data_IF_021006236146
#
_entry.id   IF_021006236146
#
_cell.length_a   1.000
_cell.length_b   1.000
_cell.length_c   1.000
_cell.angle_alpha   90.00
_cell.angle_beta   90.00
_cell.angle_gamma   90.00
#
_symmetry.space_group_name_H-M   'P 1'
#
loop_
_entity.id
_entity.type
_entity.pdbx_description
1 polymer ?
#
# COMPACT_ATOMS: atom_id res chain seq x y z
N UNK A 1 13.42 29.44 12.67
CA UNK A 1 13.57 28.83 11.41
C UNK A 1 13.07 27.46 11.37
N UNK A 2 12.88 26.76 12.74
CA UNK A 2 12.04 25.18 12.82
C UNK A 2 10.97 25.23 12.39
N UNK A 3 9.75 26.28 12.64
CA UNK A 3 8.36 26.42 12.34
C UNK A 3 8.08 26.41 10.60
N UNK A 4 9.00 27.41 10.13
CA UNK A 4 8.97 28.19 8.79
C UNK A 4 9.28 26.85 7.87
N UNK A 5 10.56 26.11 8.68
CA UNK A 5 10.93 24.80 7.36
C UNK A 5 9.53 23.41 7.44
N UNK A 6 9.06 23.19 8.97
CA UNK A 6 8.00 22.96 8.77
C UNK A 6 6.64 22.73 7.72
N UNK A 7 6.29 24.17 8.25
CA UNK A 7 5.18 24.59 7.21
C UNK A 7 5.53 24.38 6.00
N UNK A 8 6.54 25.00 5.64
CA UNK A 8 7.20 24.93 4.32
C UNK A 8 6.95 23.34 4.14
N UNK A 9 7.21 22.25 4.44
CA UNK A 9 7.36 20.81 4.05
C UNK A 9 6.11 20.20 4.05
N UNK A 10 5.00 20.66 5.16
CA UNK A 10 3.85 20.91 5.07
C UNK A 10 3.07 21.05 3.76
N UNK A 11 3.28 22.20 3.60
CA UNK A 11 2.75 23.09 2.32
C UNK A 11 3.14 22.32 1.08
N UNK A 12 4.03 22.11 1.06
CA UNK A 12 5.10 21.24 -0.03
C UNK A 12 4.35 20.33 -0.06
N UNK A 13 4.19 19.07 0.84
CA UNK A 13 3.52 18.00 0.66
C UNK A 13 1.92 18.24 0.37
N UNK A 14 1.29 19.17 0.66
CA UNK A 14 -0.19 19.10 0.51
C UNK A 14 -0.46 19.78 -1.07
N UNK A 15 0.78 21.01 -1.61
CA UNK A 15 0.57 20.55 -3.07
C UNK A 15 1.12 19.96 -4.05
N UNK A 16 1.82 18.96 -3.92
CA UNK A 16 2.33 17.58 -4.63
C UNK A 16 0.94 16.89 -4.67
N UNK A 17 0.32 16.60 -3.90
CA UNK A 17 -0.89 16.08 -3.72
C UNK A 17 -2.44 16.63 -4.45
N UNK A 18 -1.97 17.95 -3.95
CA UNK A 18 -3.55 18.59 -4.89
C UNK A 18 -2.99 18.50 -6.78
N UNK A 19 -2.09 18.56 -6.85
CA UNK A 19 -1.44 17.99 -8.12
C UNK A 19 -1.54 16.77 -8.94
N UNK A 20 -2.11 15.88 -7.71
CA UNK A 20 -2.46 14.28 -8.69
C UNK A 20 -4.28 13.98 -8.59
N UNK A 21 -5.04 14.88 -8.01
CA UNK A 21 -6.24 14.85 -8.39
C UNK A 21 -6.82 15.28 -10.21
N UNK A 22 -5.57 15.41 -10.86
CA UNK A 22 -5.61 16.11 -11.94
C UNK A 22 -5.59 15.27 -13.08
N UNK A 23 -4.71 14.02 -12.76
CA UNK A 23 -3.59 13.30 -13.87
C UNK A 23 -4.18 11.49 -13.54
N UNK A 24 -5.27 11.64 -13.07
CA UNK A 24 -5.35 9.40 -12.65
C UNK A 24 -5.74 9.21 -14.39
N UNK A 25 -5.97 9.52 -15.44
CA UNK A 25 -6.63 9.46 -16.95
C UNK A 25 -6.14 9.21 -18.09
N UNK A 26 -4.63 9.66 -17.76
CA UNK A 26 -3.57 9.83 -18.98
C UNK A 26 -2.56 8.92 -19.23
N UNK A 27 -2.35 8.21 -18.56
CA UNK A 27 -1.02 6.75 -18.53
C UNK A 27 -1.71 5.35 -18.97
N UNK A 28 -1.28 4.84 -19.87
CA UNK A 28 -1.84 3.47 -20.63
C UNK A 28 -1.22 3.06 -20.17
N UNK A 29 0.04 2.59 -19.44
CA UNK A 29 0.58 1.42 -19.10
C UNK A 29 0.72 1.98 -17.66
N UNK A 30 0.24 0.36 -16.98
CA UNK A 30 0.42 -0.22 -15.71
C UNK A 30 1.89 0.01 -14.69
N UNK A 31 2.70 0.08 -15.32
CA UNK A 31 4.36 0.05 -14.72
C UNK A 31 4.46 1.66 -14.72
N UNK A 32 3.78 3.01 -15.35
CA UNK A 32 3.89 4.15 -15.27
C UNK A 32 3.02 4.64 -14.36
N UNK A 33 1.67 3.81 -14.48
CA UNK A 33 0.77 4.30 -13.31
C UNK A 33 1.18 3.83 -12.00
N UNK A 34 1.73 2.57 -11.74
CA UNK A 34 2.51 2.35 -10.31
C UNK A 34 3.49 3.25 -10.37
N UNK A 35 4.73 3.58 -10.95
CA UNK A 35 5.94 4.84 -10.45
C UNK A 35 5.01 5.75 -10.27
N UNK A 36 4.11 6.32 -10.85
CA UNK A 36 3.83 7.40 -10.27
C UNK A 36 2.89 7.82 -8.97
N UNK A 37 2.08 6.99 -9.47
CA UNK A 37 1.23 6.83 -7.64
C UNK A 37 2.12 6.31 -7.06
N UNK A 38 3.19 5.33 -6.72
CA UNK A 38 4.20 4.93 -5.66
C UNK A 38 4.66 6.20 -5.55
N UNK A 39 5.54 7.44 -6.27
CA UNK A 39 6.09 8.37 -6.08
C UNK A 39 5.64 9.59 -5.27
N UNK A 40 4.44 9.86 -5.84
CA UNK A 40 3.01 10.86 -5.26
C UNK A 40 2.48 10.50 -3.88
N UNK A 41 2.61 8.63 -3.67
CA UNK A 41 2.41 8.47 -2.71
C UNK A 41 3.21 8.63 -1.08
N UNK A 42 4.75 7.95 -1.55
CA UNK A 42 5.28 8.39 -0.78
C UNK A 42 6.49 9.66 -0.80
N UNK A 43 6.75 10.47 -1.31
CA UNK A 43 7.19 11.61 -1.42
C UNK A 43 6.55 12.38 -0.18
N UNK A 44 5.37 12.63 0.16
CA UNK A 44 4.72 13.78 0.84
C UNK A 44 5.44 13.08 2.18
N UNK A 45 5.02 11.71 3.00
CA UNK A 45 5.49 11.34 4.24
C UNK A 45 6.98 11.32 4.38
N UNK A 46 7.76 10.96 3.16
CA UNK A 46 9.15 10.87 3.40
C UNK A 46 9.73 12.58 3.92
N UNK A 47 9.16 13.17 3.29
CA UNK A 47 9.69 14.61 3.48
C UNK A 47 9.73 15.55 4.97
N UNK A 48 8.33 15.05 5.04
CA UNK A 48 7.79 15.16 6.47
C UNK A 48 8.48 14.57 7.75
N UNK A 49 8.86 13.42 7.43
CA UNK A 49 9.93 12.57 8.35
C UNK A 49 11.36 12.95 8.24
N UNK A 50 12.36 13.54 7.40
CA UNK A 50 12.93 13.77 6.89
C UNK A 50 13.25 14.91 7.33
N UNK A 51 12.25 16.12 7.58
CA UNK A 51 12.14 17.57 7.79
C UNK A 51 12.27 17.30 9.54
N UNK A 52 11.57 16.55 10.20
CA UNK A 52 11.35 16.07 11.50
C UNK A 52 12.88 15.49 12.23
N UNK A 53 13.21 14.71 11.50
CA UNK A 53 14.70 14.15 11.63
C UNK A 53 15.62 15.73 11.17
N UNK A 54 15.68 16.20 10.43
CA UNK A 54 16.69 17.18 10.44
C UNK A 54 16.20 18.44 11.65
N UNK A 55 14.76 18.67 11.93
CA UNK A 55 14.98 19.88 13.41
C UNK A 55 15.18 18.83 14.63
N UNK A 56 15.43 17.82 14.68
CA UNK A 56 15.62 17.18 16.11
C UNK A 56 17.04 16.91 16.13
N UNK A 57 17.74 17.25 15.02
CA UNK A 57 19.23 17.11 14.71
C UNK A 57 19.78 18.52 15.24
N UNK A 58 19.19 19.09 14.53
CA UNK A 58 19.71 21.05 15.40
C UNK A 58 19.32 21.07 16.56
N UNK A 59 18.65 20.38 17.39
CA UNK A 59 17.73 20.75 18.89
C UNK A 59 16.78 21.86 19.01
N UNK A 60 17.59 22.35 20.06
CA UNK A 60 16.55 23.77 20.24
C UNK A 60 17.40 25.22 20.28
N UNK A 61 18.67 24.86 20.46
CA UNK A 61 19.69 26.06 20.09
C UNK A 61 20.53 26.49 18.82
N UNK A 62 21.24 27.56 18.71
CA UNK A 62 21.59 28.00 17.50
C UNK A 62 21.39 28.79 16.87
N UNK A 63 21.68 28.77 15.63
CA UNK A 63 20.70 29.99 14.26
C UNK A 63 21.22 28.52 12.90
N UNK A 64 20.35 28.96 12.13
CA UNK A 64 20.18 28.59 10.63
C UNK A 64 19.88 30.13 9.89
N UNK A 65 20.79 29.98 9.15
CA UNK A 65 21.05 30.79 8.08
C UNK A 65 20.88 32.54 8.88
N UNK A 66 21.58 32.52 10.03
CA UNK A 66 21.76 33.31 10.69
C UNK A 66 20.46 34.06 11.93
N UNK A 67 19.38 33.04 11.38
CA UNK A 67 18.07 33.37 11.89
C UNK A 67 18.24 31.77 12.90
N UNK A 68 17.32 32.70 14.34
CA UNK A 68 17.49 32.24 15.99
C UNK A 68 16.50 30.31 15.41
N UNK A 69 16.63 29.70 15.78
CA UNK A 69 15.87 28.34 15.82
C UNK A 69 15.06 28.43 17.20
N UNK A 70 13.73 27.68 16.78
CA UNK A 70 12.31 28.17 17.67
C UNK A 70 12.41 26.63 18.50
N UNK A 71 12.20 26.44 20.03
CA UNK A 71 11.81 25.37 20.72
C UNK A 71 10.65 24.89 20.29
N UNK A 72 9.67 26.10 19.83
CA UNK A 72 8.26 25.58 19.25
C UNK A 72 8.15 24.64 18.03
N UNK A 73 9.12 24.62 17.32
CA UNK A 73 9.60 23.62 15.79
C UNK A 73 10.14 22.72 16.34
N UNK A 74 11.00 22.61 17.51
CA UNK A 74 11.30 21.43 18.11
C UNK A 74 10.74 20.73 18.16
N UNK A 75 10.21 21.07 19.19
CA UNK A 75 8.61 20.12 20.06
C UNK A 75 7.74 19.63 19.29
N UNK A 76 7.19 20.28 17.65
CA UNK A 76 6.37 19.52 17.20
C UNK A 76 6.94 18.78 16.14
N UNK A 77 8.47 18.75 16.28
CA UNK A 77 9.24 17.54 15.81
C UNK A 77 9.30 16.42 16.32
N UNK A 78 9.16 16.65 17.89
CA UNK A 78 9.81 15.39 18.93
C UNK A 78 7.95 14.85 19.11
N UNK A 79 7.01 15.95 18.84
CA UNK A 79 5.21 14.81 18.48
C UNK A 79 5.58 14.08 17.67
N UNK A 80 5.20 14.80 16.40
CA UNK A 80 5.28 13.86 15.30
C UNK A 80 6.21 12.54 15.08
N UNK A 81 7.49 12.99 14.89
CA UNK A 81 8.66 11.52 15.31
C UNK A 81 8.06 10.54 16.24
N UNK A 82 7.63 11.03 17.16
CA UNK A 82 7.18 10.21 18.49
C UNK A 82 5.67 9.69 18.16
N UNK A 83 5.03 10.43 17.37
CA UNK A 83 3.56 9.60 17.26
C UNK A 83 3.51 8.73 15.72
N UNK A 84 4.75 9.23 15.46
CA UNK A 84 4.59 8.42 14.13
C UNK A 84 5.11 6.64 14.36
N UNK A 85 6.28 7.12 15.39
CA UNK A 85 7.41 5.71 15.95
C UNK A 85 5.92 4.76 16.43
N UNK A 86 5.30 5.40 17.42
CA UNK A 86 3.89 4.94 18.52
C UNK A 86 3.26 3.81 17.16
N UNK A 87 2.61 4.92 16.32
CA UNK A 87 1.40 4.23 15.40
C UNK A 87 2.36 2.96 14.84
N UNK A 88 3.84 3.33 14.35
CA UNK A 88 4.70 1.42 13.80
C UNK A 88 5.08 0.82 14.97
N UNK A 89 5.23 1.11 15.80
CA UNK A 89 5.14 0.02 16.76
C UNK A 89 3.68 -0.85 17.24
N UNK A 90 2.86 -0.17 17.33
CA UNK A 90 1.69 -0.30 17.56
C UNK A 90 0.84 -1.17 16.05
N UNK A 91 1.06 -0.87 14.76
CA UNK A 91 0.78 -2.04 13.65
C UNK A 91 2.01 -3.05 13.83
N UNK A 92 3.05 -2.97 14.20
CA UNK A 92 4.10 -4.35 14.33
C UNK A 92 3.20 -5.35 15.67
N UNK A 93 2.87 -4.70 16.51
CA UNK A 93 2.75 -5.63 17.35
C UNK A 93 0.72 -6.04 16.80
N UNK A 94 0.11 -5.55 15.85
CA UNK A 94 -0.94 -6.03 15.57
C UNK A 94 -0.77 -7.28 14.28
N UNK A 95 0.19 -7.29 13.31
CA UNK A 95 0.87 -7.85 12.06
C UNK A 95 1.79 -8.28 12.71
N UNK A 96 2.09 -8.64 13.97
CA UNK A 96 2.18 -9.77 15.04
C UNK A 96 1.13 -10.95 15.79
N UNK A 97 0.41 -9.71 16.09
CA UNK A 97 -0.57 -10.85 16.90
C UNK A 97 -1.19 -11.32 15.91
N UNK A 98 -1.38 -10.91 14.87
CA UNK A 98 -2.14 -11.61 13.47
C UNK A 98 -1.55 -13.00 13.11
N UNK A 99 -0.25 -12.22 12.75
CA UNK A 99 0.00 -13.87 12.45
C UNK A 99 0.62 -15.34 13.28
N UNK A 100 0.66 -14.53 14.72
CA UNK A 100 0.50 -15.48 15.84
C UNK A 100 -0.28 -15.99 15.55
N UNK A 101 -2.11 -15.60 15.81
CA UNK A 101 -3.34 -15.95 15.70
C UNK A 101 -3.26 -17.36 14.90
N UNK A 102 -2.55 -16.95 13.49
CA UNK A 102 -2.76 -18.27 12.30
C UNK A 102 -1.87 -19.34 12.60
N UNK A 103 -1.44 -19.31 13.80
CA UNK A 103 -0.54 -20.77 14.34
C UNK A 103 -1.55 -21.24 14.72
N UNK A 104 -2.62 -21.22 15.27
CA UNK A 104 -3.36 -21.49 16.02
C UNK A 104 -4.41 -22.40 14.78
N UNK A 105 -4.62 -22.52 13.92
CA UNK A 105 -5.05 -23.11 12.68
C UNK A 105 -4.52 -24.12 12.42
N UNK A 106 -5.60 -25.35 11.82
CA UNK A 106 -4.69 -26.13 11.38
C UNK A 106 -3.97 -26.04 9.76
N UNK A 107 -2.38 -26.91 9.85
CA UNK A 107 -1.87 -27.03 8.29
C UNK A 107 -2.29 -27.97 7.64
N UNK A 108 -2.27 -27.28 6.32
CA UNK A 108 -3.33 -27.97 4.97
C UNK A 108 -2.12 -27.84 4.05
N UNK A 109 -1.93 -28.83 3.05
CA UNK A 109 -1.05 -28.87 1.79
C UNK A 109 -2.20 -29.15 0.71
N UNK A 110 -2.12 -27.83 -0.06
CA UNK A 110 -3.24 -27.41 -1.13
C UNK A 110 -2.34 -27.73 -2.36
N UNK A 111 -2.21 -28.76 -3.35
CA UNK A 111 -1.82 -28.69 -4.63
C UNK A 111 0.09 -28.40 -4.50
N UNK A 112 0.18 -29.26 -3.24
CA UNK A 112 2.18 -28.88 -2.72
C UNK A 112 2.68 -27.54 -2.35
N UNK A 113 1.42 -26.49 -2.12
CA UNK A 113 1.49 -25.80 -1.03
C UNK A 113 1.12 -25.68 0.23
N UNK A 114 1.85 -25.63 1.22
CA UNK A 114 1.86 -25.22 2.73
C UNK A 114 1.14 -23.95 2.96
N UNK A 115 -0.19 -24.26 3.80
CA UNK A 115 -1.16 -23.06 3.77
C UNK A 115 -1.87 -23.46 5.19
N UNK A 116 -3.07 -23.01 5.52
CA UNK A 116 -3.91 -22.75 7.02
C UNK A 116 -5.03 -23.16 6.31
N UNK A 117 -6.08 -23.81 6.83
CA UNK A 117 -7.05 -23.55 7.13
C UNK A 117 -8.20 -23.27 8.06
N UNK A 118 -8.85 -22.26 7.27
CA UNK A 118 -9.92 -21.73 8.36
C UNK A 118 -11.73 -21.97 8.27
N UNK A 119 -12.05 -22.60 9.38
CA UNK A 119 -13.66 -22.71 8.97
C UNK A 119 -14.60 -21.84 9.10
N UNK A 120 -14.60 -21.07 7.93
CA UNK A 120 -15.82 -20.36 7.49
C UNK A 120 -16.34 -20.09 6.19
N UNK A 121 -17.19 -20.50 6.10
CA UNK A 121 -18.54 -20.45 4.91
C UNK A 121 -17.95 -19.88 3.52
N UNK A 122 -17.61 -18.19 3.68
CA UNK A 122 -17.44 -17.68 3.09
C UNK A 122 -16.19 -18.03 2.19
N UNK A 123 -16.38 -18.07 0.87
CA UNK A 123 -14.87 -17.93 0.30
C UNK A 123 -13.98 -16.70 -0.12
N UNK A 124 -12.58 -17.48 0.56
CA UNK A 124 -11.65 -16.37 0.92
C UNK A 124 -10.34 -17.04 1.05
N UNK A 125 -9.16 -16.50 -0.08
CA UNK A 125 -7.97 -16.94 0.15
C UNK A 125 -7.32 -15.63 0.37
N UNK A 126 -6.08 -15.39 1.26
CA UNK A 126 -5.32 -14.56 1.35
C UNK A 126 -3.99 -14.95 1.54
N UNK A 127 -2.78 -14.46 1.32
CA UNK A 127 -1.41 -14.15 2.17
C UNK A 127 -1.75 -13.20 3.23
N UNK A 128 -1.58 -13.66 4.64
CA UNK A 128 -1.62 -13.04 5.47
C UNK A 128 -0.38 -12.83 6.51
N UNK A 129 0.19 -11.89 6.89
CA UNK A 129 1.59 -12.11 7.83
C UNK A 129 2.28 -10.21 7.76
N UNK A 130 3.27 -9.99 7.69
CA UNK A 130 3.89 -8.62 7.21
C UNK A 130 5.20 -9.33 7.10
N UNK A 131 6.43 -10.09 7.54
CA UNK A 131 7.64 -10.21 6.60
C UNK A 131 7.70 -11.52 6.59
N UNK A 132 7.01 -12.95 6.61
CA UNK A 132 6.78 -14.06 5.97
C UNK A 132 5.09 -14.56 5.83
N UNK A 133 4.61 -14.13 4.72
CA UNK A 133 3.00 -14.05 5.07
C UNK A 133 3.08 -15.65 4.56
N UNK A 134 1.89 -16.08 5.05
CA UNK A 134 1.16 -17.34 4.83
C UNK A 134 -0.07 -17.65 3.95
N UNK A 135 -0.28 -18.58 3.34
CA UNK A 135 -1.20 -18.63 2.74
C UNK A 135 -2.66 -19.14 4.01
N UNK A 136 -3.62 -18.72 3.67
CA UNK A 136 -4.79 -18.75 4.58
C UNK A 136 -6.15 -18.87 3.60
N UNK A 137 -6.92 -19.81 3.91
CA UNK A 137 -7.85 -20.24 2.84
C UNK A 137 -9.01 -20.78 3.88
N UNK A 138 -9.96 -20.40 3.32
CA UNK A 138 -11.77 -21.18 3.85
C UNK A 138 -11.79 -21.90 3.56
N UNK A 139 -12.69 -22.75 4.23
CA UNK A 139 -13.43 -24.44 3.90
C UNK A 139 -14.72 -24.39 2.48
N UNK A 140 -14.82 -23.05 2.62
CA UNK A 140 -15.82 -22.21 1.56
C UNK A 140 -15.31 -22.23 0.65
N UNK A 141 -13.87 -21.79 0.07
CA UNK A 141 -13.14 -21.32 -1.08
C UNK A 141 -13.07 -22.93 -1.51
N UNK A 142 -12.53 -23.90 -0.66
CA UNK A 142 -12.48 -25.51 -1.61
C UNK A 142 -13.57 -26.00 -1.26
N UNK A 143 -14.75 -25.58 -0.89
CA UNK A 143 -16.35 -26.26 -1.44
C UNK A 143 -16.92 -25.85 -2.38
N UNK A 144 -16.10 -24.84 -2.51
CA UNK A 144 -16.88 -23.92 -3.96
C UNK A 144 -16.27 -23.77 -5.23
N UNK A 145 -14.91 -24.03 -5.50
CA UNK A 145 -13.90 -23.97 -6.33
C UNK A 145 -14.01 -25.47 -7.23
N UNK A 146 -13.73 -25.45 -8.54
CA UNK A 146 -13.55 -26.84 -8.94
C UNK A 146 -11.80 -26.27 -8.70
N UNK A 147 -11.09 -28.07 -8.93
CA UNK A 147 -9.83 -27.90 -9.01
C UNK A 147 -8.66 -27.04 -9.91
N UNK A 148 -9.47 -26.72 -11.14
CA UNK A 148 -9.07 -25.95 -12.10
C UNK A 148 -9.04 -24.38 -11.62
N UNK A 149 -10.67 -23.60 -10.93
CA UNK A 149 -10.67 -22.41 -10.42
C UNK A 149 -9.26 -22.15 -8.72
N UNK A 150 -9.70 -23.58 -8.07
CA UNK A 150 -8.65 -23.40 -6.73
C UNK A 150 -7.52 -23.25 -7.34
N UNK A 151 -6.67 -24.34 -8.30
CA UNK A 151 -5.72 -23.79 -9.02
C UNK A 151 -5.27 -22.15 -9.53
N UNK A 152 -6.26 -21.70 -9.81
CA UNK A 152 -5.91 -19.96 -10.83
C UNK A 152 -6.48 -18.89 -9.22
N UNK A 153 -6.67 -19.07 -8.10
CA UNK A 153 -6.66 -18.58 -7.06
C UNK A 153 -5.16 -18.61 -6.46
N UNK A 154 -4.97 -20.07 -6.17
CA UNK A 154 -3.38 -19.93 -5.84
C UNK A 154 -2.32 -19.83 -6.79
N UNK A 155 -2.71 -19.59 -7.89
CA UNK A 155 -1.29 -18.87 -8.67
C UNK A 155 -1.91 -17.39 -8.25
N UNK A 156 -2.87 -16.80 -8.12
CA UNK A 156 -2.87 -15.28 -7.48
C UNK A 156 -1.96 -15.17 -6.09
N UNK A 157 -2.61 -15.99 -5.21
CA UNK A 157 -2.05 -16.17 -4.09
C UNK A 157 -0.13 -16.02 -3.71
N UNK A 158 -0.13 -17.17 -4.50
CA UNK A 158 1.55 -17.34 -5.38
C UNK A 158 1.89 -15.83 -5.23
N UNK A 159 1.63 -15.03 -6.19
CA UNK A 159 1.79 -13.74 -6.52
C UNK A 159 2.49 -12.94 -5.82
N UNK A 160 1.42 -12.61 -4.83
CA UNK A 160 1.44 -12.07 -3.82
C UNK A 160 2.42 -12.28 -2.53
N UNK A 161 2.78 -13.46 -2.85
CA UNK A 161 4.09 -14.10 -1.86
C UNK A 161 5.22 -13.48 -2.21
N UNK A 162 5.36 -14.42 -3.77
CA UNK A 162 6.64 -13.62 -4.60
C UNK A 162 7.04 -12.31 -4.61
N UNK A 163 6.12 -11.56 -4.44
CA UNK A 163 6.39 -10.24 -4.51
C UNK A 163 6.37 -9.64 -3.20
N UNK A 164 6.80 -10.36 -1.96
CA UNK A 164 6.03 -10.03 -0.75
C UNK A 164 5.12 -8.71 -0.54
N UNK A 165 3.69 -8.93 -1.00
CA UNK A 165 2.48 -7.88 -1.40
C UNK A 165 2.55 -7.01 0.52
N UNK A 166 2.60 -8.47 1.23
CA UNK A 166 2.00 -7.78 2.86
C UNK A 166 3.17 -7.12 3.12
N UNK A 167 4.26 -7.31 3.02
CA UNK A 167 5.85 -6.66 3.16
C UNK A 167 5.71 -5.60 3.17
N UNK A 168 5.48 -5.00 2.23
CA UNK A 168 5.84 -3.70 1.16
C UNK A 168 4.55 -3.01 1.66
N UNK A 169 2.94 -3.03 1.30
CA UNK A 169 1.78 -2.79 2.00
C UNK A 169 1.24 -3.13 3.21
N UNK A 170 2.51 -2.94 4.28
CA UNK A 170 2.62 -2.88 5.82
C UNK A 170 3.41 -1.37 5.76
N UNK A 171 4.19 -1.48 5.24
CA UNK A 171 5.35 0.20 5.14
C UNK A 171 4.21 1.05 4.41
N UNK A 172 3.72 0.94 3.49
CA UNK A 172 3.25 2.30 2.75
C UNK A 172 1.95 2.46 3.66
N UNK A 173 0.93 1.14 4.45
CA UNK A 173 0.00 1.18 5.15
C UNK A 173 0.14 2.47 6.30
N UNK A 174 1.32 1.67 7.08
CA UNK A 174 1.78 3.18 7.84
C UNK A 174 2.02 4.40 7.19
N UNK A 175 3.03 4.87 6.14
CA UNK A 175 3.07 5.67 5.76
C UNK A 175 1.49 6.53 5.29
N UNK A 176 0.06 5.80 5.20
CA UNK A 176 -0.45 6.16 4.47
C UNK A 176 -1.23 7.04 5.90
N UNK A 177 -0.98 6.38 7.12
CA UNK A 177 -1.86 6.64 8.51
C UNK A 177 -1.32 7.94 9.27
N UNK A 178 0.36 8.03 8.49
CA UNK A 178 0.94 9.39 9.18
C UNK A 178 0.79 10.03 8.08
N UNK A 179 0.29 10.46 7.38
CA UNK A 179 -0.45 11.37 6.01
C UNK A 179 -1.80 11.03 5.59
N UNK A 180 -2.80 10.76 6.56
CA UNK A 180 -4.17 10.29 6.02
C UNK A 180 -4.92 11.56 5.96
N UNK A 181 -4.61 12.76 6.46
CA UNK A 181 -5.17 13.64 6.49
C UNK A 181 -4.20 15.00 5.33
N UNK A 182 -3.27 13.91 4.48
CA UNK A 182 -3.59 15.07 3.32
C UNK A 182 -4.34 14.36 1.80
N UNK A 183 -4.55 15.67 1.35
CA UNK A 183 -5.51 15.21 0.23
C UNK A 183 -5.47 14.12 -0.62
N UNK A 184 -5.88 13.64 -1.49
CA UNK A 184 -5.89 12.44 -2.01
C UNK A 184 -5.58 11.25 -1.69
N UNK A 185 -4.83 11.03 -0.59
CA UNK A 185 -3.76 9.92 0.71
C UNK A 185 -4.99 8.55 0.25
N UNK A 186 -6.53 8.76 -0.23
CA UNK A 186 -6.64 7.35 0.25
C UNK A 186 -6.78 7.01 -1.43
N UNK A 187 -6.97 8.13 -2.17
CA UNK A 187 -6.92 7.66 -3.82
C UNK A 187 -5.75 7.20 -4.69
N UNK A 188 -5.03 7.44 -4.00
CA UNK A 188 -3.80 6.73 -4.20
C UNK A 188 -3.15 5.73 -3.24
N UNK A 189 -3.69 5.17 -2.54
CA UNK A 189 -3.45 4.02 -1.56
C UNK A 189 -4.73 2.98 -2.23
N UNK A 190 -6.06 3.40 -3.27
CA UNK A 190 -6.45 2.62 -3.76
C UNK A 190 -6.48 2.20 -5.06
N UNK A 191 -5.61 3.53 -5.67
CA UNK A 191 -4.53 2.95 -7.09
C UNK A 191 -3.60 1.91 -6.73
N UNK A 192 -2.40 2.24 -5.64
CA UNK A 192 -1.71 1.23 -5.42
C UNK A 192 -2.36 0.28 -4.95
N UNK A 193 -3.04 -0.37 -4.70
CA UNK A 193 -4.10 -1.73 -4.02
C UNK A 193 -4.31 -1.95 -5.28
N UNK A 194 -5.10 -1.54 -6.43
CA UNK A 194 -5.62 -2.13 -7.75
C UNK A 194 -4.82 -2.73 -8.60
N UNK A 195 -3.77 -1.50 -8.53
CA UNK A 195 -2.13 -1.58 -9.26
C UNK A 195 -1.47 -3.16 -8.87
N UNK A 196 -1.65 -3.47 -7.51
CA UNK A 196 -1.30 -4.51 -7.26
C UNK A 196 -2.38 -5.66 -7.05
N UNK A 197 -3.09 -5.85 -7.31
CA UNK A 197 -3.56 -6.81 -7.86
C UNK A 197 -3.90 -7.07 -9.57
N UNK A 198 -3.60 -6.02 -10.11
CA UNK A 198 -3.15 -6.22 -11.52
C UNK A 198 -2.35 -7.28 -12.29
N UNK A 199 -1.02 -6.39 -11.34
CA UNK A 199 0.44 -7.48 -11.02
C UNK A 199 0.06 -8.48 -10.66
N UNK A 200 -0.60 -8.81 -9.68
CA UNK A 200 -0.49 -10.35 -9.16
C UNK A 200 -1.79 -10.93 -10.38
N UNK A 201 -2.81 -10.91 -10.65
CA UNK A 201 -3.55 -11.49 -11.57
C UNK A 201 -2.93 -11.62 -13.06
N UNK A 202 -1.66 -10.34 -13.96
CA UNK A 202 -1.06 -10.84 -14.83
C UNK A 202 -0.20 -11.99 -14.42
N UNK A 203 0.68 -11.85 -13.20
CA UNK A 203 1.42 -12.81 -13.30
C UNK A 203 1.15 -14.39 -12.92
N UNK A 204 -0.36 -14.50 -12.37
CA UNK A 204 -1.14 -15.86 -12.40
C UNK A 204 -1.65 -16.27 -13.76
N UNK A 205 -2.03 -15.74 -14.58
CA UNK A 205 -2.22 -15.43 -15.72
C UNK A 205 -0.80 -15.90 -16.57
N UNK A 206 0.07 -16.10 -16.08
CA UNK A 206 1.63 -16.97 -16.85
C UNK A 206 1.66 -18.37 -16.64
N UNK A 207 0.64 -18.94 -15.81
CA UNK A 207 0.62 -20.16 -14.85
C UNK A 207 -0.29 -20.59 -15.61
N UNK A 208 -1.74 -19.89 -15.37
CA UNK A 208 -2.71 -20.74 -15.86
C UNK A 208 -4.42 -19.98 -16.29
N UNK A 209 -4.54 -20.74 -17.38
CA UNK A 209 -5.53 -19.91 -18.10
C UNK A 209 -6.56 -18.56 -17.73
N UNK A 210 -5.93 -17.88 -18.35
CA UNK A 210 -7.10 -16.23 -17.85
C UNK A 210 -8.66 -16.36 -17.83
N UNK A 211 -9.22 -16.90 -18.47
CA UNK A 211 -10.69 -17.22 -18.46
C UNK A 211 -10.69 -17.84 -17.39
N UNK A 212 -10.13 -19.08 -16.84
CA UNK A 212 -10.48 -19.14 -15.55
C UNK A 212 -9.96 -18.71 -14.50
N UNK A 213 -9.14 -17.96 -14.64
CA UNK A 213 -8.51 -16.95 -13.39
C UNK A 213 -9.53 -15.76 -13.25
N UNK A 214 -10.44 -15.18 -14.37
CA UNK A 214 -11.36 -13.88 -14.22
C UNK A 214 -12.58 -14.99 -13.74
N UNK A 215 -13.09 -16.02 -14.29
CA UNK A 215 -14.06 -16.79 -13.62
C UNK A 215 -14.14 -17.17 -12.15
N UNK A 216 -12.77 -17.27 -11.52
CA UNK A 216 -12.27 -17.65 -10.10
C UNK A 216 -12.56 -16.37 -9.62
N UNK A 217 -11.94 -15.15 -10.33
CA UNK A 217 -12.70 -13.83 -9.22
C UNK A 217 -13.63 -13.50 -9.50
N UNK A 218 -14.32 -13.64 -10.51
CA UNK A 218 -16.01 -13.66 -9.56
C UNK A 218 -16.41 -13.87 -9.11
N UNK A 219 -16.42 -15.14 -8.77
CA UNK A 219 -17.08 -16.46 -8.15
C UNK A 219 -16.34 -15.70 -6.28
N UNK A 220 -15.28 -15.69 -6.22
CA UNK A 220 -14.52 -15.31 -5.21
C UNK A 220 -15.41 -13.72 -4.30
N UNK A 221 -15.58 -12.44 -5.33
CA UNK A 221 -16.00 -11.68 -4.99
C UNK A 221 -17.05 -11.34 -5.16
N UNK A 222 -17.63 -12.45 -5.81
CA UNK A 222 -19.75 -11.92 -6.07
C UNK A 222 -19.93 -13.00 -4.59
N UNK A 223 -19.44 -13.78 -3.62
CA UNK A 223 -19.64 -14.75 -2.48
C UNK A 223 -20.30 -13.31 -1.57
N UNK A 224 -21.60 -13.49 -0.86
CA UNK A 224 -21.84 -12.45 -0.45
C UNK A 224 -21.35 -12.27 0.63
N UNK A 225 -21.21 -10.32 0.58
CA UNK A 225 -20.81 -9.98 1.53
C UNK A 225 -22.13 -9.85 2.63
N UNK A 226 -22.25 -10.64 3.86
CA UNK A 226 -22.99 -10.64 4.66
C UNK A 226 -22.33 -10.73 5.97
N UNK A 227 -21.63 -9.57 5.95
CA UNK A 227 -21.23 -9.02 7.50
C UNK A 227 -20.49 -8.00 7.24
N UNK A 228 -20.84 -6.83 6.99
CA UNK A 228 -20.44 -5.83 7.49
C UNK A 228 -20.82 -4.18 6.82
N UNK A 229 -22.15 -4.43 7.63
CA UNK A 229 -22.70 -2.85 7.33
C UNK A 229 -21.75 -1.82 8.15
N UNK A 230 -21.03 -1.14 7.53
CA UNK A 230 -20.37 -0.24 7.91
C UNK A 230 -20.02 0.41 7.14
N UNK A 231 -20.08 0.72 4.91
CA UNK A 231 -19.62 1.59 4.32
C UNK A 231 -20.56 1.63 3.43
N UNK A 232 -22.10 2.01 3.00
CA UNK A 232 -22.94 2.26 2.71
C UNK A 232 -23.56 3.38 2.51
N UNK A 233 -22.75 4.53 1.85
CA UNK A 233 -22.94 5.94 2.27
C UNK A 233 -22.15 6.64 1.07
N UNK A 234 -23.14 6.62 -0.37
CA UNK A 234 -23.27 7.41 -1.74
C UNK A 234 -23.68 6.68 -2.69
N UNK A 235 -24.53 7.54 -3.62
CA UNK A 235 -24.24 7.42 -5.14
C UNK A 235 -23.28 7.57 -5.92
N UNK A 236 -23.13 6.66 -6.89
CA UNK A 236 -21.72 6.79 -7.43
C UNK A 236 -21.35 5.34 -7.40
N UNK A 237 -20.62 5.08 -8.68
CA UNK A 237 -20.27 3.55 -9.06
C UNK A 237 -19.62 2.96 -7.52
N UNK A 238 -19.95 1.44 -7.22
CA UNK A 238 -19.27 0.90 -6.61
C UNK A 238 -17.93 1.11 -7.14
N UNK A 239 -17.05 1.18 -5.97
CA UNK A 239 -15.59 1.14 -6.22
C UNK A 239 -14.78 -0.35 -6.37
N UNK A 240 -15.70 -1.09 -5.78
CA UNK A 240 -15.27 -2.82 -5.78
C UNK A 240 -15.71 -3.09 -7.24
N UNK A 241 -16.83 -3.09 -7.84
CA UNK A 241 -17.02 -3.48 -8.93
C UNK A 241 -15.98 -2.38 -10.35
N UNK A 242 -15.72 -1.52 -10.09
CA UNK A 242 -15.07 -0.73 -11.31
C UNK A 242 -13.79 -1.32 -11.23
N UNK A 243 -13.32 -2.38 -10.60
CA UNK A 243 -11.73 -2.44 -9.69
C UNK A 243 -12.15 -3.60 -10.45
N UNK A 244 -13.09 -4.35 -10.34
CA UNK A 244 -13.37 -5.79 -10.67
C UNK A 244 -12.97 -6.08 -12.22
N UNK A 245 -13.85 -4.77 -12.69
CA UNK A 245 -14.09 -5.02 -14.68
C UNK A 245 -12.77 -4.51 -15.03
N UNK A 246 -12.23 -3.49 -14.39
CA UNK A 246 -10.86 -2.65 -14.76
C UNK A 246 -9.63 -4.40 -14.53
N UNK A 247 -9.84 -5.40 -13.88
CA UNK A 247 -9.05 -6.21 -13.72
C UNK A 247 -9.22 -7.37 -14.74
N UNK A 248 -10.96 -7.81 -14.96
CA UNK A 248 -11.16 -8.79 -15.77
C UNK A 248 -10.81 -8.07 -17.43
N UNK A 249 -10.82 -6.86 -17.59
CA UNK A 249 -10.31 -6.36 -19.17
C UNK A 249 -9.30 -6.51 -19.12
N UNK A 250 -8.57 -6.21 -18.00
CA UNK A 250 -7.07 -6.39 -18.16
C UNK A 250 -6.52 -7.99 -18.33
N UNK A 251 -7.15 -8.83 -18.00
CA UNK A 251 -6.77 -9.97 -17.90
C UNK A 251 -7.21 -10.73 -19.23
N UNK A 252 -8.45 -10.15 -19.82
CA UNK A 252 -8.97 -10.49 -21.28
C UNK A 252 -8.40 -9.64 -22.54
N UNK A 253 -7.60 -8.29 -22.36
CA UNK A 253 -6.10 -7.14 -23.05
C UNK A 253 -4.91 -8.66 -23.79
N UNK A 254 -4.52 -8.19 -24.67
CA UNK A 254 -3.19 -8.59 -24.81
C UNK A 254 -2.43 -7.73 -23.69
N UNK A 255 -1.21 -8.83 -23.63
CA UNK A 255 -0.45 -8.55 -22.81
C UNK A 255 0.34 -7.26 -23.17
N UNK A 256 0.47 -6.26 -22.05
CA UNK A 256 1.08 -4.96 -22.19
C UNK A 256 2.76 -5.22 -22.33
N UNK A 257 3.15 -4.19 -23.34
CA UNK A 257 4.95 -4.78 -23.04
C UNK A 257 5.12 -3.50 -22.09
N UNK A 258 6.32 -4.34 -20.79
CA UNK A 258 6.45 -3.97 -19.72
C UNK A 258 7.55 -2.98 -19.98
N UNK A 259 7.51 -1.91 -19.98
CA UNK A 259 8.77 -0.86 -20.19
C UNK A 259 8.94 -0.67 -18.45
N UNK A 260 10.19 -0.65 -18.33
CA UNK A 260 11.08 -0.63 -17.23
C UNK A 260 10.85 0.52 -16.34
N UNK A 261 11.02 0.81 -14.70
CA UNK A 261 10.94 1.15 -13.89
C UNK A 261 11.41 2.65 -14.64
N UNK A 262 10.38 3.99 -14.86
CA UNK A 262 11.03 4.85 -14.93
C UNK A 262 11.88 6.05 -14.12
N UNK A 263 13.32 5.99 -14.36
CA UNK A 263 14.07 6.79 -13.75
C UNK A 263 14.07 8.10 -12.97
N UNK A 264 12.72 8.52 -13.15
CA UNK A 264 12.62 9.64 -13.02
C UNK A 264 11.53 9.55 -11.78
N UNK A 265 10.92 8.66 -11.20
CA UNK A 265 11.01 8.39 -10.22
C UNK A 265 11.41 8.38 -9.15
N UNK A 266 12.77 8.17 -8.91
CA UNK A 266 13.65 7.69 -7.73
C UNK A 266 13.89 9.12 -7.74
N UNK A 267 14.44 9.79 -8.80
CA UNK A 267 15.21 11.59 -9.03
C UNK A 267 14.14 12.29 -7.69
N UNK A 268 13.16 12.28 -8.20
CA UNK A 268 11.49 12.82 -7.61
C UNK A 268 11.63 12.36 -6.06
N UNK A 269 11.80 11.31 -5.59
CA UNK A 269 11.64 10.75 -4.30
C UNK A 269 13.29 10.53 -3.48
N UNK A 270 14.63 11.54 -3.98
CA UNK A 270 15.37 12.02 -3.65
C UNK A 270 14.79 13.43 -2.86
N UNK A 271 14.15 14.12 -3.61
CA UNK A 271 13.45 15.57 -3.20
C UNK A 271 12.98 15.76 -1.49
N UNK A 272 12.50 13.97 -1.14
CA UNK A 272 12.11 14.34 -0.05
C UNK A 272 12.73 14.13 1.16
N UNK A 273 14.56 13.84 0.92
CA UNK A 273 15.82 14.14 1.85
C UNK A 273 16.22 15.10 1.81
N UNK A 274 15.58 16.40 0.90
CA UNK A 274 17.09 17.55 0.96
C UNK A 274 16.49 18.29 2.28
N UNK A 275 15.52 18.15 3.56
CA UNK A 275 15.72 18.59 4.42
C UNK A 275 16.96 18.49 5.46
N UNK A 276 17.17 17.35 5.50
CA UNK A 276 18.27 16.49 6.13
C UNK A 276 20.18 17.78 5.68
N UNK A 277 20.23 17.84 4.31
CA UNK A 277 21.22 18.75 4.36
C UNK A 277 21.16 20.31 5.14
N UNK A 278 19.78 20.20 5.47
CA UNK A 278 19.66 21.45 6.06
C UNK A 278 20.86 22.03 7.25
N UNK A 279 20.73 20.62 8.18
CA UNK A 279 21.35 20.10 9.06
C UNK A 279 23.17 20.84 9.53
N UNK A 280 23.69 20.65 7.48
CA UNK A 280 25.09 21.23 7.48
C UNK A 280 25.51 22.62 7.56
N UNK A 281 24.13 23.43 7.63
CA UNK A 281 23.68 25.03 7.86
C UNK A 281 23.82 25.82 9.11
N UNK A 282 24.00 24.84 10.51
CA UNK A 282 23.57 24.82 11.38
C UNK A 282 24.46 25.23 12.50
N UNK A 283 24.65 26.41 12.94
CA UNK A 283 25.45 26.68 13.58
C UNK A 283 25.35 27.30 15.33
#
# INVERSE_FOLDING_TARGET
>A
MHFSLILFAIGFAYGVRLLTGSVTSSERLNSQRWARALLLFLLPPFLLLSTSVAVLAMGTQGTMFGLPVGWFGYWLAVLFTGASLLQLLWLAVLGWRSAWHLRRYPRCQINGLSGRVINQALPFAAQIGVWRSQLVISQGLLDSLTAEQLQAVLAHEQAHAYHRDTFWFFWLGWLRQITGWLPCTEALWQELLLLRELRADRWAAQQVDPLVLAESLLLVMQAPLTTSQAFSAAFGADPALDRLEERIDALLSDPEDEVGCPHHAWIGLSIAFLPLLTVLFHT
#
